data_IF_197674583960
#
_entry.id   IF_197674583960
#
_cell.length_a   1.000
_cell.length_b   1.000
_cell.length_c   1.000
_cell.angle_alpha   90.00
_cell.angle_beta   90.00
_cell.angle_gamma   90.00
#
_symmetry.space_group_name_H-M   'P 1'
#
loop_
_entity.id
_entity.type
_entity.pdbx_description
1 polymer ?
#
# COMPACT_ATOMS: atom_id res chain seq x y z
N UNK A 1 6.80 26.69 -24.04
CA UNK A 1 5.88 26.43 -22.70
C UNK A 1 6.30 26.23 -21.22
N UNK A 2 5.14 26.40 -20.86
CA UNK A 2 5.34 27.05 -19.06
C UNK A 2 5.81 26.14 -18.52
N UNK A 3 6.21 26.25 -17.25
CA UNK A 3 6.49 25.44 -15.73
C UNK A 3 5.32 24.95 -15.36
N UNK A 4 5.01 23.48 -15.28
CA UNK A 4 3.90 22.70 -14.59
C UNK A 4 4.09 22.97 -13.34
N UNK A 5 2.80 23.21 -12.81
CA UNK A 5 2.25 23.30 -11.75
C UNK A 5 2.71 21.79 -10.73
N UNK A 6 3.01 21.87 -9.65
CA UNK A 6 2.54 20.08 -8.71
C UNK A 6 1.16 20.02 -8.46
N UNK A 7 0.58 18.73 -8.98
CA UNK A 7 -0.89 18.65 -9.25
C UNK A 7 -1.44 18.68 -7.85
N UNK A 8 -1.19 18.59 -6.20
CA UNK A 8 -1.23 18.53 -4.96
C UNK A 8 -1.12 19.83 -4.34
N UNK A 9 -0.19 20.52 -5.20
CA UNK A 9 -0.24 21.92 -4.52
C UNK A 9 -1.70 23.10 -5.62
N UNK A 10 -1.89 22.26 -6.60
CA UNK A 10 -2.88 23.23 -7.21
C UNK A 10 -4.31 22.66 -6.80
N UNK A 11 -4.48 21.81 -6.17
CA UNK A 11 -5.84 21.38 -5.55
C UNK A 11 -5.78 21.48 -3.61
N UNK A 12 -4.74 22.33 -3.31
CA UNK A 12 -4.96 22.18 -1.87
C UNK A 12 -6.06 22.88 -1.68
N UNK A 13 -6.62 22.55 -0.10
CA UNK A 13 -7.87 23.06 0.11
C UNK A 13 -8.95 22.92 -0.68
N UNK A 14 -8.89 22.22 -1.76
CA UNK A 14 -10.44 22.33 -2.68
C UNK A 14 -10.74 20.80 -2.53
N UNK A 15 -9.45 19.83 -3.16
CA UNK A 15 -9.77 18.06 -3.04
C UNK A 15 -8.79 17.83 -2.42
N UNK A 16 -7.60 18.23 -2.15
CA UNK A 16 -6.82 17.58 -1.27
C UNK A 16 -7.01 18.83 -0.15
N UNK A 17 -6.01 17.33 1.53
CA UNK A 17 -5.82 18.69 2.37
C UNK A 17 -4.40 18.37 2.67
N UNK A 18 -4.12 19.16 3.35
CA UNK A 18 -2.54 19.18 4.00
C UNK A 18 -2.11 18.15 4.61
N UNK A 19 -1.44 17.92 4.31
CA UNK A 19 -0.37 16.83 4.99
C UNK A 19 0.01 16.69 6.71
N UNK A 20 0.54 18.10 7.01
CA UNK A 20 0.83 18.06 7.94
C UNK A 20 -0.11 19.31 8.47
N UNK A 21 -0.74 18.97 9.89
CA UNK A 21 -1.91 19.84 9.96
C UNK A 21 -1.84 20.53 12.12
N UNK A 22 -0.86 21.49 11.83
CA UNK A 22 -1.08 22.20 13.00
C UNK A 22 -0.59 23.40 12.93
N UNK A 23 -0.61 24.68 14.12
CA UNK A 23 -0.58 26.40 13.84
C UNK A 23 0.43 26.85 14.75
N UNK A 24 1.36 27.11 14.65
CA UNK A 24 2.42 27.90 15.22
C UNK A 24 2.60 29.25 14.61
N UNK A 25 2.91 30.56 16.03
CA UNK A 25 3.38 31.86 15.51
C UNK A 25 4.86 31.64 15.31
N UNK A 26 5.44 31.67 16.42
CA UNK A 26 6.81 32.23 17.09
C UNK A 26 7.68 30.84 16.36
N UNK A 27 7.34 29.54 16.57
CA UNK A 27 7.79 28.04 16.29
C UNK A 27 7.65 27.54 14.92
N UNK A 28 7.12 28.23 13.73
CA UNK A 28 6.54 28.00 12.79
C UNK A 28 7.51 26.85 12.10
N UNK A 29 9.32 28.09 11.85
CA UNK A 29 10.57 27.99 11.39
C UNK A 29 10.86 26.33 12.00
N UNK A 30 10.50 26.24 13.13
CA UNK A 30 11.09 24.58 14.00
C UNK A 30 10.58 23.72 13.55
N UNK A 31 9.03 23.83 13.74
CA UNK A 31 8.01 22.66 13.42
C UNK A 31 8.59 22.01 12.04
N UNK A 32 8.59 23.33 11.01
CA UNK A 32 8.43 23.01 9.53
C UNK A 32 10.31 21.95 9.28
N UNK A 33 11.38 22.69 10.32
CA UNK A 33 12.62 21.60 10.36
C UNK A 33 12.54 20.75 11.08
N UNK A 34 11.58 20.29 11.91
CA UNK A 34 11.08 18.68 12.42
C UNK A 34 10.57 18.04 11.86
N UNK A 35 9.53 18.63 11.50
CA UNK A 35 8.71 17.73 10.51
C UNK A 35 9.18 17.53 8.61
N UNK A 36 10.55 18.24 8.24
CA UNK A 36 11.29 17.83 7.52
C UNK A 36 12.03 16.39 7.66
N UNK A 37 12.58 16.99 9.24
CA UNK A 37 13.30 15.57 9.51
C UNK A 37 12.96 14.47 10.29
N UNK A 38 11.52 14.34 10.83
CA UNK A 38 10.76 13.76 10.69
C UNK A 38 10.45 11.96 8.89
N UNK A 39 9.95 13.05 8.46
CA UNK A 39 10.11 12.63 7.12
C UNK A 39 10.82 12.19 6.41
N UNK A 40 12.20 12.56 6.44
CA UNK A 40 13.67 12.26 5.99
C UNK A 40 13.95 10.94 7.04
N UNK A 41 13.89 10.31 8.48
CA UNK A 41 14.34 9.58 9.01
C UNK A 41 13.18 8.57 8.51
N UNK A 42 11.84 8.68 8.09
CA UNK A 42 10.98 7.55 8.15
C UNK A 42 11.47 7.32 6.64
N UNK A 43 11.42 8.09 5.67
CA UNK A 43 11.95 7.88 3.99
C UNK A 43 13.03 6.49 4.04
N UNK A 44 14.18 7.25 5.11
CA UNK A 44 15.57 6.51 4.61
C UNK A 44 15.43 5.37 5.47
N UNK A 45 14.65 5.05 6.24
CA UNK A 45 14.65 4.20 7.22
C UNK A 45 13.91 2.93 6.63
N UNK A 46 12.60 3.24 6.11
CA UNK A 46 11.68 2.28 5.56
C UNK A 46 11.54 1.98 4.25
N UNK A 47 12.61 2.22 3.62
CA UNK A 47 12.44 2.04 1.71
C UNK A 47 11.11 0.93 1.55
N UNK A 48 12.04 -0.25 2.27
CA UNK A 48 11.17 -1.63 1.67
C UNK A 48 9.95 -1.59 1.91
N UNK A 49 9.64 -0.80 2.85
CA UNK A 49 7.90 -0.60 3.42
C UNK A 49 7.25 -0.71 3.07
N UNK A 50 7.44 0.16 1.72
CA UNK A 50 6.69 0.88 0.95
C UNK A 50 5.78 2.53 1.36
N UNK A 51 6.49 3.43 1.77
CA UNK A 51 5.33 4.85 2.44
C UNK A 51 5.05 5.34 1.12
N UNK A 52 3.36 5.34 1.64
CA UNK A 52 2.96 6.23 0.39
C UNK A 52 2.47 7.52 1.17
N UNK A 53 2.10 8.12 1.91
CA UNK A 53 2.21 9.00 2.78
C UNK A 53 2.56 9.11 4.42
N UNK A 54 3.10 10.22 4.77
CA UNK A 54 3.11 10.66 6.30
C UNK A 54 2.05 11.88 6.47
N UNK A 55 1.24 11.87 7.48
CA UNK A 55 0.31 12.84 7.99
C UNK A 55 0.96 13.32 9.30
N UNK A 56 1.35 14.13 9.63
CA UNK A 56 1.95 15.17 11.05
C UNK A 56 1.00 15.90 11.34
N UNK A 57 -0.06 15.85 12.57
CA UNK A 57 -0.64 16.44 13.74
C UNK A 57 0.01 16.66 15.00
N UNK A 58 0.10 17.96 15.28
CA UNK A 58 0.72 18.68 16.39
C UNK A 58 -0.35 19.18 17.23
N UNK A 59 -0.36 19.09 18.88
CA UNK A 59 -0.80 19.37 19.90
C UNK A 59 -0.14 20.39 20.84
N UNK A 60 -0.22 20.59 21.61
CA UNK A 60 1.12 21.43 22.57
C UNK A 60 1.88 20.38 22.74
N UNK A 61 1.36 19.31 23.56
CA UNK A 61 2.56 18.58 24.30
C UNK A 61 2.78 17.13 23.41
N UNK A 62 1.98 16.64 22.24
CA UNK A 62 1.97 15.39 21.80
C UNK A 62 2.32 15.60 19.79
N UNK A 63 2.57 15.12 19.81
CA UNK A 63 2.71 14.91 18.35
C UNK A 63 2.26 13.47 17.85
N UNK A 64 1.42 13.42 17.01
CA UNK A 64 0.86 11.96 16.07
C UNK A 64 1.45 11.88 14.73
N UNK A 65 2.01 10.81 14.54
CA UNK A 65 2.75 10.43 13.02
C UNK A 65 1.32 9.41 12.39
N UNK A 66 0.97 9.90 11.18
CA UNK A 66 0.33 8.65 10.65
C UNK A 66 1.06 8.30 9.64
N UNK A 67 1.36 6.87 9.13
CA UNK A 67 2.39 6.66 8.50
C UNK A 67 1.10 5.35 7.48
N UNK A 68 0.74 5.76 6.55
CA UNK A 68 0.65 4.89 4.89
C UNK A 68 1.59 4.03 4.48
N UNK A 69 1.19 3.17 4.79
CA UNK A 69 1.89 2.13 4.13
C UNK A 69 1.50 0.70 3.56
N UNK A 70 2.20 0.48 2.04
CA UNK A 70 1.82 -0.85 1.66
C UNK A 70 1.74 -1.81 2.09
N UNK A 71 2.86 -1.90 2.84
CA UNK A 71 3.45 -3.03 3.99
C UNK A 71 3.57 -2.81 5.29
N UNK A 72 2.44 -3.23 6.31
CA UNK A 72 2.66 -2.54 7.84
C UNK A 72 3.74 -3.26 8.36
N UNK A 73 3.62 -4.65 8.30
CA UNK A 73 4.65 -5.57 9.10
C UNK A 73 5.94 -5.47 9.23
N UNK A 74 6.57 -4.80 8.04
CA UNK A 74 8.17 -4.18 7.64
C UNK A 74 8.28 -3.45 8.66
N UNK A 75 7.09 -1.96 9.40
CA UNK A 75 7.09 -1.09 9.72
C UNK A 75 7.00 -1.05 11.18
N UNK A 76 5.98 -2.42 11.47
CA UNK A 76 5.95 -2.88 12.59
C UNK A 76 7.54 -3.66 13.34
N UNK A 77 8.07 -4.63 12.37
CA UNK A 77 8.78 -5.66 12.84
C UNK A 77 8.20 -6.97 13.76
N UNK A 78 9.24 -7.47 14.03
CA UNK A 78 9.10 -8.62 15.30
C UNK A 78 8.32 -8.18 16.20
N UNK A 79 7.19 -8.79 16.44
CA UNK A 79 6.77 -7.98 17.87
C UNK A 79 6.71 -6.86 18.38
N UNK A 80 6.56 -6.09 17.24
CA UNK A 80 6.63 -4.47 17.56
C UNK A 80 7.69 -3.59 17.50
N UNK A 81 8.80 -4.19 17.50
CA UNK A 81 10.55 -3.70 17.95
C UNK A 81 10.71 -2.64 17.18
N UNK A 82 10.55 -2.85 15.68
CA UNK A 82 11.05 -1.52 15.19
C UNK A 82 10.03 -0.39 15.05
N UNK A 83 8.60 -0.27 15.02
CA UNK A 83 7.93 0.75 15.28
C UNK A 83 7.91 1.25 16.83
N UNK A 84 8.29 0.46 17.96
CA UNK A 84 8.87 1.26 18.97
C UNK A 84 10.50 1.99 19.12
N UNK A 85 10.88 1.26 18.14
CA UNK A 85 12.03 1.85 18.21
C UNK A 85 12.30 3.26 17.05
N UNK A 86 11.53 3.44 16.34
CA UNK A 86 11.21 4.31 15.21
C UNK A 86 10.45 5.60 15.92
N UNK A 87 9.45 4.97 17.20
CA UNK A 87 8.60 6.27 18.01
C UNK A 87 10.07 6.90 19.24
N UNK A 88 10.81 5.95 19.33
CA UNK A 88 12.18 6.59 20.18
C UNK A 88 12.98 7.41 19.38
N UNK A 89 13.15 7.10 18.17
CA UNK A 89 14.21 8.13 17.55
C UNK A 89 12.94 9.30 17.34
N UNK A 90 11.96 9.17 17.05
CA UNK A 90 11.10 10.20 16.96
C UNK A 90 10.90 11.34 17.86
N UNK A 91 10.51 10.64 19.18
CA UNK A 91 10.84 11.49 20.40
C UNK A 91 11.99 12.29 20.83
N UNK A 92 13.11 11.23 20.78
CA UNK A 92 14.45 12.15 20.74
C UNK A 92 14.65 13.06 19.35
N UNK A 93 13.78 13.29 18.24
CA UNK A 93 14.02 14.63 17.58
C UNK A 93 13.54 15.72 18.29
N UNK A 94 11.79 15.00 18.21
CA UNK A 94 10.99 16.45 18.59
C UNK A 94 10.92 16.73 20.12
N UNK A 95 11.59 16.07 21.12
CA UNK A 95 11.23 16.24 22.40
C UNK A 95 10.05 16.23 22.97
N UNK A 96 8.91 15.60 22.01
CA UNK A 96 7.64 15.71 22.99
C UNK A 96 7.39 14.27 22.81
N UNK A 97 6.33 13.91 23.61
CA UNK A 97 5.66 12.21 23.11
C UNK A 97 4.95 12.33 21.75
N UNK A 98 5.42 11.13 20.83
CA UNK A 98 4.96 10.32 19.61
C UNK A 98 3.91 9.40 20.04
N UNK A 99 2.96 9.90 19.17
CA UNK A 99 1.55 8.62 19.09
C UNK A 99 1.82 8.48 17.24
N UNK A 100 2.32 7.34 17.09
CA UNK A 100 2.96 6.78 15.90
C UNK A 100 1.41 5.49 15.48
N UNK A 101 1.05 5.80 14.50
CA UNK A 101 -0.22 4.90 13.96
C UNK A 101 0.34 4.73 12.78
N UNK A 102 0.02 3.62 12.48
CA UNK A 102 0.39 2.88 11.16
C UNK A 102 -0.49 2.42 10.37
N UNK A 103 -0.88 2.43 9.41
CA UNK A 103 -2.42 2.25 8.33
C UNK A 103 -1.97 2.01 7.10
N UNK A 104 -2.49 0.62 6.93
CA UNK A 104 -2.52 0.25 5.84
C UNK A 104 -2.63 0.24 4.15
N UNK A 105 -2.39 1.06 2.95
CA UNK A 105 -2.77 1.13 2.03
C UNK A 105 -3.17 0.02 1.44
N UNK A 106 -4.89 -0.03 1.06
CA UNK A 106 -5.34 -1.79 0.68
C UNK A 106 -4.93 -1.95 -0.84
N UNK A 107 -4.61 -0.76 -1.68
CA UNK A 107 -4.11 -0.93 -2.80
C UNK A 107 -3.00 0.19 -3.34
N UNK A 108 -2.07 -0.40 -3.12
CA UNK A 108 -0.89 0.07 -3.61
C UNK A 108 -0.58 0.63 -5.18
N UNK A 109 -1.03 -0.28 -6.03
CA UNK A 109 -1.58 0.36 -7.28
C UNK A 109 -1.64 1.64 -8.18
N UNK A 110 -2.62 1.91 -7.23
CA UNK A 110 -3.47 3.20 -7.18
C UNK A 110 -2.72 4.24 -6.62
N UNK A 111 -1.81 4.06 -5.84
CA UNK A 111 -1.45 5.06 -5.62
C UNK A 111 0.14 5.55 -6.19
N UNK A 112 -0.12 7.13 -5.89
CA UNK A 112 0.94 7.42 -7.63
C UNK A 112 2.40 7.27 -6.59
N UNK A 113 3.01 7.32 -5.16
CA UNK A 113 3.84 7.18 -5.02
C UNK A 113 4.80 6.06 -4.67
N UNK A 114 3.86 5.17 -4.46
CA UNK A 114 4.04 3.74 -4.28
C UNK A 114 4.43 3.00 -5.87
N UNK A 115 3.87 3.37 -6.58
CA UNK A 115 4.19 3.18 -8.57
C UNK A 115 5.58 3.77 -8.53
N UNK A 116 5.80 4.82 -8.37
CA UNK A 116 7.09 5.81 -8.70
C UNK A 116 8.01 5.01 -8.00
N UNK A 117 8.28 4.45 -6.58
CA UNK A 117 9.32 3.63 -5.70
C UNK A 117 9.29 2.08 -6.69
N UNK A 118 7.50 1.40 -7.01
CA UNK A 118 8.41 0.29 -7.74
C UNK A 118 9.05 0.25 -9.07
N UNK A 119 8.83 1.44 -9.44
CA UNK A 119 9.39 1.73 -10.91
C UNK A 119 10.90 1.90 -10.87
N UNK A 120 11.00 2.71 -9.71
CA UNK A 120 12.90 3.36 -9.30
C UNK A 120 13.06 2.10 -9.11
N UNK A 121 13.12 0.96 -8.16
CA UNK A 121 13.19 -0.24 -7.49
C UNK A 121 13.59 -1.36 -8.94
N UNK A 122 12.54 -1.22 -9.61
CA UNK A 122 13.09 -2.33 -11.09
C UNK A 122 14.39 -1.60 -11.76
N UNK A 123 14.36 0.25 -12.06
CA UNK A 123 15.58 0.60 -12.84
C UNK A 123 16.88 0.55 -11.56
N UNK A 124 16.92 0.41 -10.77
CA UNK A 124 18.18 0.11 -10.37
C UNK A 124 18.51 -1.01 -10.10
N UNK A 125 17.51 -1.94 -10.25
CA UNK A 125 17.50 -3.04 -10.45
C UNK A 125 18.12 -3.74 -11.85
N UNK A 126 18.40 -2.46 -12.67
CA UNK A 126 18.81 -2.36 -14.39
C UNK A 126 17.49 -3.37 -15.65
N UNK A 127 16.56 -2.88 -15.00
CA UNK A 127 15.26 -3.51 -15.67
C UNK A 127 15.04 -2.37 -17.00
N UNK A 128 15.23 -2.78 -17.90
CA UNK A 128 14.52 -1.77 -19.18
C UNK A 128 13.70 -1.46 -18.91
N UNK A 129 13.87 0.11 -18.94
CA UNK A 129 12.72 1.81 -18.55
C UNK A 129 11.81 1.13 -19.12
N UNK A 130 11.46 0.81 -20.44
CA UNK A 130 9.82 0.83 -20.83
C UNK A 130 9.12 -0.19 -20.61
N UNK A 131 9.85 -1.27 -20.47
CA UNK A 131 9.44 -2.38 -19.74
C UNK A 131 8.68 -2.62 -18.05
N UNK A 132 9.84 -1.97 -17.48
CA UNK A 132 9.16 -1.24 -16.39
C UNK A 132 8.38 -0.07 -16.30
N UNK A 133 7.84 0.72 -17.06
CA UNK A 133 6.65 1.72 -16.95
C UNK A 133 5.69 1.12 -17.83
N UNK A 134 5.85 0.18 -18.58
CA UNK A 134 4.14 -0.92 -18.99
C UNK A 134 4.07 -1.37 -18.39
N UNK A 135 4.75 -2.04 -17.57
CA UNK A 135 4.17 -3.22 -16.50
C UNK A 135 3.07 -2.53 -15.32
N UNK A 136 4.20 -1.16 -14.69
CA UNK A 136 3.72 -0.41 -14.15
C UNK A 136 1.86 0.28 -14.37
N UNK A 137 1.83 1.33 -15.37
CA UNK A 137 0.60 0.98 -16.03
C UNK A 137 -0.42 0.28 -16.44
N UNK A 138 -0.20 -1.07 -16.58
CA UNK A 138 -1.17 -2.44 -17.13
C UNK A 138 -1.58 -2.66 -15.43
N UNK A 139 -0.37 -3.03 -14.34
CA UNK A 139 -0.98 -2.84 -13.17
C UNK A 139 -1.67 -2.02 -12.61
N UNK A 140 -1.49 -0.88 -12.56
CA UNK A 140 -2.16 0.43 -11.93
C UNK A 140 -3.61 0.26 -12.83
N UNK A 141 -3.79 0.07 -13.86
CA UNK A 141 -5.31 -0.04 -15.00
C UNK A 141 -6.32 -0.76 -14.64
N UNK A 142 -5.34 -1.95 -13.76
CA UNK A 142 -6.43 -3.07 -13.44
C UNK A 142 -7.33 -2.57 -12.36
N UNK A 143 -6.63 -1.94 -11.68
CA UNK A 143 -7.42 -1.35 -10.55
C UNK A 143 -8.93 -0.60 -10.37
N UNK A 144 -10.26 -0.88 -10.29
CA UNK A 144 -10.94 -0.40 -10.62
C UNK A 144 -11.46 1.12 -10.53
N UNK A 145 -10.51 1.81 -9.60
CA UNK A 145 -10.31 3.38 -9.27
C UNK A 145 -9.26 4.13 -10.24
N UNK A 146 -8.72 4.07 -10.92
CA UNK A 146 -8.31 4.08 -11.76
C UNK A 146 -8.41 4.35 -13.12
N UNK A 147 -8.61 5.97 -13.47
CA UNK A 147 -9.55 6.20 -14.89
C UNK A 147 -8.26 6.98 -15.97
N UNK A 148 -7.09 7.08 -15.52
CA UNK A 148 -6.04 6.97 -16.03
C UNK A 148 -5.06 7.04 -15.58
N UNK A 149 -3.58 6.78 -16.23
CA UNK A 149 -1.85 7.15 -15.40
C UNK A 149 -1.33 7.68 -16.39
N UNK A 150 -0.40 8.35 -15.83
CA UNK A 150 0.83 9.04 -16.95
C UNK A 150 1.99 8.57 -16.14
N UNK A 151 3.10 7.60 -16.35
CA UNK A 151 4.25 7.66 -16.18
C UNK A 151 5.34 8.31 -16.56
N UNK A 152 6.49 9.18 -16.00
CA UNK A 152 7.33 9.65 -16.67
C UNK A 152 9.01 9.30 -15.83
N UNK A 153 9.57 9.03 -17.14
CA UNK A 153 11.00 8.63 -16.17
C UNK A 153 12.20 9.84 -17.08
N UNK A 154 12.71 10.20 -16.22
CA UNK A 154 13.98 11.00 -16.78
C UNK A 154 15.24 10.88 -16.42
N UNK A 155 16.70 11.46 -16.91
CA UNK A 155 17.87 11.23 -16.73
C UNK A 155 18.29 10.24 -18.04
N UNK A 156 19.69 9.17 -17.46
CA UNK A 156 20.62 8.83 -18.21
C UNK A 156 19.73 7.45 -18.46
N UNK A 157 19.05 7.44 -19.17
CA UNK A 157 17.91 6.23 -19.61
C UNK A 157 18.98 4.91 -20.34
N UNK A 158 18.52 3.71 -19.64
CA UNK A 158 19.55 2.89 -20.19
C UNK A 158 20.70 2.86 -20.01
N UNK A 159 21.80 3.74 -19.56
CA UNK A 159 23.17 3.88 -19.23
C UNK A 159 23.55 5.19 -20.43
N UNK A 160 22.47 5.79 -21.30
CA UNK A 160 23.00 6.59 -22.23
C UNK A 160 23.68 7.82 -21.59
N UNK A 161 25.02 8.20 -22.42
CA UNK A 161 25.63 9.34 -22.13
C UNK A 161 24.71 11.01 -21.88
N UNK A 162 23.68 10.88 -22.96
CA UNK A 162 22.65 12.07 -22.76
C UNK A 162 21.74 11.98 -22.34
N UNK A 163 21.17 12.73 -21.42
CA UNK A 163 19.70 12.31 -20.55
C UNK A 163 18.59 12.99 -21.68
N UNK A 164 17.85 12.00 -21.39
CA UNK A 164 16.49 12.46 -22.16
C UNK A 164 15.47 12.06 -21.30
N UNK A 165 14.05 12.23 -21.14
CA UNK A 165 13.11 12.03 -20.62
C UNK A 165 11.93 11.55 -21.76
N UNK A 166 11.70 10.47 -21.67
CA UNK A 166 10.40 9.59 -21.65
C UNK A 166 9.03 9.52 -20.70
N UNK A 167 7.39 9.41 -21.91
CA UNK A 167 6.56 9.00 -20.69
C UNK A 167 5.47 8.22 -21.53
N UNK A 168 4.62 7.62 -21.08
CA UNK A 168 3.76 6.60 -21.16
C UNK A 168 2.64 6.98 -20.22
N UNK A 169 1.16 6.94 -21.19
CA UNK A 169 0.33 7.37 -20.83
C UNK A 169 -0.93 6.38 -21.39
N UNK A 170 -1.58 6.06 -20.38
CA UNK A 170 -3.17 5.39 -20.67
C UNK A 170 -3.98 6.24 -20.15
N UNK A 171 -5.18 6.19 -20.43
CA UNK A 171 -6.63 7.14 -20.03
C UNK A 171 -6.47 8.25 -20.04
N UNK A 172 -7.33 8.39 -19.51
CA UNK A 172 -7.43 10.37 -19.07
C UNK A 172 -6.55 11.37 -17.96
N UNK A 173 -5.88 11.82 -18.36
CA UNK A 173 -5.11 12.72 -16.95
C UNK A 173 -5.04 14.01 -17.17
N UNK A 174 -6.39 14.59 -16.86
CA UNK A 174 -6.78 15.96 -16.66
C UNK A 174 -6.22 17.03 -15.77
N UNK A 175 -5.11 17.29 -16.02
CA UNK A 175 -3.91 17.68 -14.83
C UNK A 175 -4.27 19.69 -14.89
N UNK A 176 -4.99 20.04 -15.94
CA UNK A 176 -6.07 21.82 -15.53
C UNK A 176 -7.25 21.57 -15.01
N UNK A 177 -7.77 20.27 -14.52
CA UNK A 177 -9.13 20.28 -14.45
C UNK A 177 -8.91 20.15 -12.67
N UNK A 178 -9.75 21.07 -12.33
CA UNK A 178 -9.45 21.48 -10.35
C UNK A 178 -10.31 20.11 -9.81
N UNK A 179 -11.04 19.96 -9.89
CA UNK A 179 -12.10 18.85 -9.71
C UNK A 179 -11.78 17.61 -9.59
N UNK A 180 -10.71 17.55 -10.75
CA UNK A 180 -10.46 15.78 -10.85
C UNK A 180 -8.99 15.47 -9.86
N UNK A 181 -9.61 14.18 -9.26
CA UNK A 181 -8.78 13.76 -8.38
C UNK A 181 -7.50 13.06 -8.54
N UNK A 182 -6.18 13.80 -8.60
CA UNK A 182 -5.15 13.60 -9.51
C UNK A 182 -3.85 13.34 -7.98
N UNK A 183 -3.54 11.87 -8.23
CA UNK A 183 -2.38 11.28 -7.51
C UNK A 183 -0.81 11.77 -7.97
N UNK A 184 -0.34 12.18 -6.82
CA UNK A 184 1.19 12.47 -7.73
C UNK A 184 2.28 12.09 -6.72
N UNK A 185 2.77 10.95 -7.59
CA UNK A 185 4.43 10.64 -6.61
C UNK A 185 5.71 10.97 -7.30
N UNK A 186 6.34 10.98 -6.93
CA UNK A 186 7.90 11.54 -7.29
C UNK A 186 9.12 10.68 -6.61
N UNK A 187 10.01 9.67 -7.18
CA UNK A 187 10.76 9.26 -6.84
C UNK A 187 12.61 8.98 -7.26
N UNK A 188 12.97 9.37 -7.06
CA UNK A 188 14.59 8.87 -7.41
C UNK A 188 15.29 7.74 -7.17
N UNK A 189 15.30 6.86 -8.79
CA UNK A 189 16.68 5.45 -8.77
C UNK A 189 17.55 5.67 -8.82
N UNK A 190 18.45 5.11 -8.20
CA UNK A 190 19.73 5.47 -7.99
C UNK A 190 20.46 4.39 -8.81
N UNK A 191 21.11 4.51 -10.15
CA UNK A 191 21.67 3.57 -10.74
C UNK A 191 23.12 3.84 -10.58
N UNK A 192 24.26 2.80 -11.53
CA UNK A 192 25.68 3.48 -11.32
C UNK A 192 26.08 4.32 -12.32
N UNK A 193 24.89 4.90 -13.48
CA UNK A 193 25.14 5.88 -14.17
C UNK A 193 24.63 7.35 -13.66
N UNK A 194 24.59 7.23 -12.48
CA UNK A 194 24.13 8.43 -12.32
C UNK A 194 22.04 8.39 -11.20
N UNK A 195 21.39 8.94 -11.50
CA UNK A 195 19.61 9.26 -10.95
C UNK A 195 19.26 9.52 -11.94
N UNK A 196 18.17 8.55 -11.97
CA UNK A 196 16.79 8.82 -12.80
C UNK A 196 16.15 9.09 -11.85
N UNK A 197 14.85 10.27 -12.47
CA UNK A 197 14.06 11.11 -11.96
C UNK A 197 12.87 10.18 -12.34
N UNK A 198 11.76 9.51 -11.34
CA UNK A 198 10.40 9.00 -11.68
C UNK A 198 9.43 9.86 -11.48
N UNK A 199 8.45 10.26 -12.67
CA UNK A 199 7.12 10.81 -11.90
C UNK A 199 5.88 10.01 -12.40
N UNK A 200 4.89 10.01 -11.31
CA UNK A 200 3.91 8.89 -11.76
C UNK A 200 2.42 10.21 -11.66
N UNK A 201 1.69 10.52 -12.17
CA UNK A 201 0.20 11.22 -12.09
C UNK A 201 -0.50 9.41 -12.23
N UNK A 202 -1.63 9.92 -11.39
CA UNK A 202 -2.78 8.91 -11.30
C UNK A 202 -4.26 9.60 -11.29
N UNK A 203 -5.10 9.32 -12.35
CA UNK A 203 -6.53 10.31 -11.89
C UNK A 203 -7.34 8.99 -11.66
N UNK A 204 -7.90 9.42 -10.40
CA UNK A 204 -8.67 8.44 -9.83
C UNK A 204 -10.44 8.85 -10.18
N UNK A 205 -10.78 10.25 -10.80
CA UNK A 205 -12.09 10.51 -11.29
C UNK A 205 -12.01 11.73 -10.42
N UNK A 206 -13.77 12.43 -10.91
CA UNK A 206 -13.73 13.82 -10.56
C UNK A 206 -14.57 13.38 -9.20
N UNK A 207 -13.99 14.61 -8.40
CA UNK A 207 -14.69 14.99 -7.47
C UNK A 207 -16.13 15.31 -7.68
N UNK A 208 -17.22 15.33 -7.37
CA UNK A 208 -18.94 16.12 -7.34
C UNK A 208 -19.27 16.44 -5.99
N UNK A 209 -19.32 17.67 -5.77
CA UNK A 209 -19.89 18.24 -4.81
C UNK A 209 -18.98 18.37 -3.12
N UNK A 210 -17.70 19.20 -3.58
CA UNK A 210 -17.36 19.86 -2.53
C UNK A 210 -15.60 18.83 -2.04
N UNK A 211 -15.10 18.68 -0.56
CA UNK A 211 -14.59 18.66 0.19
C UNK A 211 -14.72 17.30 0.41
N UNK A 212 -13.25 16.06 -0.32
CA UNK A 212 -13.48 14.75 -0.04
C UNK A 212 -13.72 14.61 1.62
N UNK A 213 -14.80 14.19 2.27
CA UNK A 213 -15.23 14.32 3.28
C UNK A 213 -13.50 12.90 4.04
N UNK A 214 -12.95 13.39 4.59
CA UNK A 214 -12.05 12.57 5.25
C UNK A 214 -12.82 11.29 6.15
N UNK A 215 -13.27 10.29 5.90
CA UNK A 215 -13.38 8.78 6.63
C UNK A 215 -12.54 9.24 7.25
N UNK A 216 -12.62 9.89 8.33
CA UNK A 216 -12.31 8.94 9.68
C UNK A 216 -12.21 7.79 9.91
N UNK A 217 -11.23 7.15 10.08
CA UNK A 217 -11.19 5.65 10.39
C UNK A 217 -12.39 5.58 11.48
N UNK A 218 -13.42 4.94 11.33
CA UNK A 218 -14.36 4.64 12.78
C UNK A 218 -14.05 4.32 13.59
N UNK A 219 -13.23 4.35 14.52
CA UNK A 219 -13.29 3.75 15.91
C UNK A 219 -14.65 3.11 15.87
N UNK A 220 -14.49 1.69 16.13
CA UNK A 220 -15.56 1.18 16.31
C UNK A 220 -16.77 1.39 16.40
N UNK A 221 -17.51 1.13 14.82
CA UNK A 221 -18.90 1.08 14.97
C UNK A 221 -19.68 0.23 15.66
N UNK A 222 -19.50 -0.05 16.91
CA UNK A 222 -20.19 -1.00 17.73
C UNK A 222 -21.40 -1.17 17.14
N UNK A 223 -21.41 -2.43 16.42
CA UNK A 223 -22.83 -2.86 15.99
C UNK A 223 -23.51 -2.60 16.97
N UNK A 224 -25.00 -2.21 16.64
CA UNK A 224 -25.85 -2.17 17.46
C UNK A 224 -26.60 -2.93 17.98
N UNK A 225 -26.35 -3.88 19.07
CA UNK A 225 -27.09 -4.89 19.58
C UNK A 225 -28.25 -4.98 19.58
N UNK A 226 -29.03 -6.09 18.73
CA UNK A 226 -30.48 -5.87 17.73
C UNK A 226 -30.76 -6.86 19.23
N UNK A 227 -31.25 -6.10 20.38
CA UNK A 227 -32.44 -6.54 21.64
C UNK A 227 -33.17 -7.53 20.78
N UNK A 228 -32.94 -8.86 20.99
CA UNK A 228 -34.13 -9.76 20.73
C UNK A 228 -35.09 -9.19 21.82
N UNK A 229 -36.43 -9.05 20.85
CA UNK A 229 -37.91 -8.51 21.92
C UNK A 229 -38.16 -10.40 22.75
N UNK A 230 -37.89 -9.90 23.60
CA UNK A 230 -37.96 -11.15 24.80
C UNK A 230 -40.08 -11.42 25.01
N UNK A 231 -39.82 -12.17 23.50
CA UNK A 231 -41.30 -12.71 23.57
C UNK A 231 -42.25 -13.59 24.71
N UNK A 232 -43.06 -13.65 25.83
CA UNK A 232 -42.96 -14.47 26.76
C UNK A 232 -44.50 -15.44 25.67
N UNK A 233 -43.67 -16.43 25.90
CA UNK A 233 -44.70 -18.00 25.24
C UNK A 233 -45.77 -18.13 26.44
N UNK A 234 -47.02 -17.72 25.82
CA UNK A 234 -48.26 -18.10 26.75
C UNK A 234 -47.90 -19.79 27.03
N UNK A 235 -48.08 -20.83 27.87
CA UNK A 235 -48.00 -22.26 28.27
C UNK A 235 -49.70 -22.79 28.10
N UNK A 236 -49.92 -23.51 26.92
CA UNK A 236 -51.19 -23.96 26.51
C UNK A 236 -51.13 -25.59 27.10
N UNK A 237 -51.29 -25.66 28.06
CA UNK A 237 -52.06 -27.25 28.56
C UNK A 237 -53.04 -28.01 27.92
N UNK A 238 -52.76 -28.88 27.49
CA UNK A 238 -53.85 -30.36 27.13
C UNK A 238 -53.31 -31.20 25.93
N UNK A 239 -53.30 -32.14 26.43
CA UNK A 239 -54.12 -33.18 26.36
C UNK A 239 -53.99 -33.78 25.21
N UNK A 240 -53.17 -35.33 25.29
CA UNK A 240 -53.46 -36.99 25.28
C UNK A 240 -54.28 -36.97 23.40
N UNK A 241 -53.92 -37.80 22.93
CA UNK A 241 -54.36 -38.22 21.35
C UNK A 241 -52.71 -39.40 20.73
N UNK A 242 -53.07 -40.55 21.38
CA UNK A 242 -52.69 -41.87 20.74
C UNK A 242 -52.80 -42.22 18.78
N UNK A 243 -51.99 -42.54 18.07
CA UNK A 243 -52.07 -43.74 17.52
C UNK A 243 -50.64 -43.75 16.55
N UNK A 244 -50.31 -45.13 16.41
CA UNK A 244 -49.42 -45.49 15.59
C UNK A 244 -49.72 -45.45 14.43
N UNK A 245 -48.40 -45.81 13.24
CA UNK A 245 -48.24 -46.75 12.47
C UNK A 245 -47.03 -46.23 11.27
N UNK A 246 -46.64 -47.65 11.68
CA UNK A 246 -45.04 -48.16 11.20
C UNK A 246 -45.37 -47.94 9.13
N UNK A 247 -44.34 -47.29 8.95
CA UNK A 247 -43.82 -48.28 7.93
C UNK A 247 -42.15 -47.76 7.17
N UNK A 248 -41.93 -48.67 7.89
CA UNK A 248 -40.03 -49.54 7.01
C UNK A 248 -40.31 -49.46 6.21
N UNK A 249 -39.07 -49.56 4.99
CA UNK A 249 -38.21 -49.64 3.94
C UNK A 249 -38.00 -48.80 3.36
N UNK A 250 -36.42 -49.07 3.16
CA UNK A 250 -35.28 -50.03 2.26
C UNK A 250 -34.11 -49.49 2.81
N UNK A 251 -33.84 -49.95 2.88
CA UNK A 251 -32.03 -50.78 3.21
C UNK A 251 -31.31 -51.00 1.67
N UNK A 252 -30.33 -50.62 1.44
CA UNK A 252 -29.37 -50.92 0.34
C UNK A 252 -27.84 -50.41 0.06
N UNK A 253 -26.83 -50.27 1.58
CA UNK A 253 -26.13 -51.51 1.14
C UNK A 253 -25.32 -51.40 -0.44
N UNK A 254 -24.25 -50.78 -0.02
CA UNK A 254 -22.65 -51.68 -0.77
C UNK A 254 -21.11 -51.05 -0.43
N UNK A 255 -20.47 -51.13 0.32
CA UNK A 255 -19.23 -52.23 0.26
C UNK A 255 -17.98 -51.46 -0.58
N UNK A 256 -17.14 -51.39 -0.09
CA UNK A 256 -16.02 -51.68 -0.22
C UNK A 256 -15.16 -51.85 -1.44
N UNK A 257 -13.72 -51.26 -1.01
CA UNK A 257 -12.47 -52.14 -1.21
C UNK A 257 -11.76 -50.91 -1.63
N UNK A 258 -10.52 -50.88 -1.10
CA UNK A 258 -9.18 -51.61 -0.82
C UNK A 258 -8.86 -51.76 -1.91
N UNK A 259 -7.55 -51.40 -1.91
CA UNK A 259 -6.45 -52.11 -2.07
C UNK A 259 -5.25 -50.85 -3.14
N UNK A 260 -4.23 -50.80 -2.74
CA UNK A 260 -2.86 -51.14 -2.54
C UNK A 260 -2.16 -50.12 -2.90
N UNK A 261 -1.23 -49.51 -2.70
CA UNK A 261 0.41 -49.43 -3.00
C UNK A 261 1.05 -50.36 -3.31
N UNK A 262 2.43 -50.44 -4.23
CA UNK A 262 3.58 -50.66 -3.65
C UNK A 262 4.69 -49.38 -4.30
N UNK A 263 5.28 -49.09 -3.58
CA UNK A 263 6.83 -49.33 -3.04
C UNK A 263 7.72 -49.05 -4.11
N UNK A 264 8.63 -48.15 -3.87
CA UNK A 264 9.88 -47.98 -4.01
C UNK A 264 10.93 -48.40 -5.70
N UNK A 265 11.51 -47.32 -5.83
CA UNK A 265 12.95 -47.53 -6.49
C UNK A 265 13.72 -46.40 -6.02
N UNK A 266 14.82 -46.36 -5.65
CA UNK A 266 15.90 -45.37 -5.67
C UNK A 266 17.13 -46.28 -6.18
N UNK A 267 18.35 -45.92 -6.47
CA UNK A 267 18.56 -44.76 -7.20
C UNK A 267 19.72 -45.33 -8.79
N UNK A 268 20.10 -43.98 -9.45
CA UNK A 268 21.57 -43.89 -10.55
C UNK A 268 21.87 -43.05 -10.12
N UNK A 269 23.03 -43.28 -9.76
CA UNK A 269 24.40 -43.35 -9.97
C UNK A 269 25.21 -41.98 -11.45
N UNK A 270 26.05 -41.21 -10.61
CA UNK A 270 26.40 -39.81 -11.39
C UNK A 270 27.66 -40.99 -12.08
N UNK A 271 28.33 -40.40 -12.92
CA UNK A 271 29.89 -40.65 -13.28
C UNK A 271 30.75 -39.19 -13.19
N UNK A 272 31.86 -39.22 -12.25
CA UNK A 272 32.64 -38.01 -11.92
C UNK A 272 33.47 -38.15 -13.42
N UNK A 273 34.01 -37.18 -13.92
CA UNK A 273 34.69 -37.03 -14.95
C UNK A 273 35.56 -36.00 -14.36
N UNK A 274 36.98 -36.19 -13.78
CA UNK A 274 38.71 -35.84 -14.09
C UNK A 274 38.79 -34.26 -14.59
N UNK A 275 39.88 -34.21 -13.79
CA UNK A 275 40.79 -32.88 -13.88
C UNK A 275 41.72 -33.33 -14.97
N UNK A 276 42.09 -32.22 -16.23
CA UNK A 276 43.15 -32.37 -16.89
C UNK A 276 43.69 -30.91 -16.62
N UNK A 277 44.53 -30.85 -15.56
CA UNK A 277 45.68 -29.44 -15.87
C UNK A 277 46.83 -29.83 -17.36
N UNK A 278 47.04 -28.69 -18.46
CA UNK A 278 48.24 -28.65 -18.79
C UNK A 278 48.56 -27.41 -18.57
N UNK A 279 49.58 -26.98 -18.14
CA UNK A 279 50.35 -25.50 -18.25
C UNK A 279 50.96 -25.56 -19.84
N UNK A 280 50.65 -24.22 -20.36
CA UNK A 280 51.38 -23.83 -20.84
C UNK A 280 51.24 -22.33 -21.46
#
# INVERSE_FOLDING_TARGET
VGQKINPHGFRLGITTEWKSRWYADKQYADYIKEDVAIRRLLSTGLERAGIADVEIERTRDRVRVDIHTARPGIVIGRRGTEADRIRADLEKLTGKQVQLNILEVKNPESTAQLVAQGVAEQLSNRVAFRRAMRKAIQSAMRQPNVKGIRVQCSGRLGGAEMSRSEFYREGRVPLHTLRADIDYGLYEAKTTFGRIGVKVWIYKGDIVGGKRELVAPSAGAERPRRERPSGTRPRRSGSAGTTATSTEAGRAASSAEETSAPSAEAPVEAPAVETQSTES
#
